data_IF_466200345769
#
_entry.id   IF_466200345769
#
_cell.length_a   1.000
_cell.length_b   1.000
_cell.length_c   1.000
_cell.angle_alpha   90.00
_cell.angle_beta   90.00
_cell.angle_gamma   90.00
#
_symmetry.space_group_name_H-M   'P 1'
#
loop_
_entity.id
_entity.type
_entity.pdbx_description
1 polymer ?
#
# COMPACT_ATOMS: atom_id res chain seq x y z
N UNK A 1 -24.08 -16.87 -24.16
CA UNK A 1 -24.10 -15.89 -23.25
C UNK A 1 -25.00 -14.77 -23.05
N UNK A 2 -25.83 -14.92 -22.19
CA UNK A 2 -27.09 -13.98 -22.65
C UNK A 2 -26.42 -12.63 -22.14
N UNK A 3 -27.11 -11.66 -23.17
CA UNK A 3 -27.17 -9.92 -22.83
C UNK A 3 -27.44 -9.48 -21.15
N UNK A 4 -28.41 -10.39 -20.98
CA UNK A 4 -28.76 -10.23 -19.24
C UNK A 4 -27.49 -9.88 -18.52
N UNK A 5 -26.10 -11.11 -18.58
CA UNK A 5 -25.06 -11.38 -17.91
C UNK A 5 -24.07 -10.28 -18.01
N UNK A 6 -24.08 -9.83 -19.65
CA UNK A 6 -23.35 -8.34 -19.56
C UNK A 6 -23.52 -7.32 -19.25
N UNK A 7 -25.15 -6.81 -19.52
CA UNK A 7 -25.56 -5.23 -18.34
C UNK A 7 -25.37 -5.87 -17.08
N UNK A 8 -25.69 -6.74 -16.18
CA UNK A 8 -25.13 -7.22 -14.89
C UNK A 8 -23.48 -6.74 -14.40
N UNK A 9 -23.02 -7.12 -15.46
CA UNK A 9 -21.22 -7.26 -15.45
C UNK A 9 -21.24 -5.73 -15.35
N UNK A 10 -21.91 -5.17 -16.63
CA UNK A 10 -21.69 -3.90 -16.52
C UNK A 10 -22.06 -3.08 -15.35
N UNK A 11 -22.80 -3.30 -14.85
CA UNK A 11 -24.11 -2.66 -13.58
C UNK A 11 -22.99 -3.13 -12.04
N UNK A 12 -22.50 -4.53 -12.04
CA UNK A 12 -21.86 -4.41 -10.98
C UNK A 12 -20.39 -3.74 -11.39
N UNK A 13 -19.79 -3.74 -12.32
CA UNK A 13 -18.48 -2.29 -13.23
C UNK A 13 -18.60 -0.89 -12.39
N UNK A 14 -19.89 -0.94 -12.74
CA UNK A 14 -20.62 0.67 -12.33
C UNK A 14 -20.73 0.72 -10.95
N UNK A 15 -20.74 -0.11 -10.01
CA UNK A 15 -21.18 -0.33 -8.58
C UNK A 15 -19.49 -0.29 -7.62
N UNK A 16 -18.73 -1.11 -8.60
CA UNK A 16 -17.30 -1.35 -8.19
C UNK A 16 -16.52 -0.11 -8.35
N UNK A 17 -16.66 0.98 -9.67
CA UNK A 17 -16.34 1.64 -9.84
C UNK A 17 -16.01 3.18 -9.09
N UNK A 18 -17.04 2.92 -8.12
CA UNK A 18 -17.94 4.40 -6.88
C UNK A 18 -16.75 3.92 -6.00
N UNK A 19 -15.55 3.77 -5.76
CA UNK A 19 -14.72 3.34 -4.81
C UNK A 19 -14.37 4.43 -3.46
N UNK A 20 -15.35 4.53 -3.07
CA UNK A 20 -15.96 5.61 -1.61
C UNK A 20 -17.14 5.90 -1.37
N UNK A 21 -18.10 4.58 -0.98
CA UNK A 21 -19.16 4.21 -0.11
C UNK A 21 -19.11 5.10 1.24
N UNK A 22 -19.03 6.54 1.36
CA UNK A 22 -19.77 7.58 2.64
C UNK A 22 -20.92 6.91 3.12
N UNK A 23 -21.80 6.14 2.18
CA UNK A 23 -22.92 5.21 3.07
C UNK A 23 -22.83 4.51 3.91
N UNK A 24 -22.17 3.45 4.15
CA UNK A 24 -21.96 2.05 4.69
C UNK A 24 -20.64 2.14 5.37
N UNK A 25 -19.86 2.87 5.71
CA UNK A 25 -19.05 3.34 6.74
C UNK A 25 -19.57 3.33 8.16
N UNK A 26 -18.79 3.25 9.54
CA UNK A 26 -19.69 3.13 10.94
C UNK A 26 -18.72 4.74 10.76
N UNK A 27 -17.44 4.95 10.61
CA UNK A 27 -16.82 5.89 10.96
C UNK A 27 -15.83 6.71 9.64
N UNK A 28 -16.33 8.01 9.92
CA UNK A 28 -15.14 8.63 8.80
C UNK A 28 -14.24 9.28 9.79
N UNK A 29 -13.52 9.99 8.93
CA UNK A 29 -12.36 11.14 9.40
C UNK A 29 -11.72 12.24 8.35
N UNK A 30 -11.10 12.97 9.15
CA UNK A 30 -11.01 14.31 8.17
C UNK A 30 -9.34 14.70 9.03
N UNK A 31 -8.51 14.82 8.05
CA UNK A 31 -6.78 15.02 8.52
C UNK A 31 -6.72 16.25 7.72
N UNK A 32 -6.71 17.14 8.84
CA UNK A 32 -6.19 18.41 8.85
C UNK A 32 -4.53 18.53 8.63
N UNK A 33 -4.08 18.96 7.78
CA UNK A 33 -1.97 18.95 7.65
C UNK A 33 -1.45 20.49 7.03
N UNK A 34 -1.24 20.82 7.71
CA UNK A 34 -0.29 22.13 7.78
C UNK A 34 -0.07 22.56 6.37
N UNK A 35 -0.19 23.49 6.43
CA UNK A 35 -0.01 24.15 4.43
C UNK A 35 -0.37 23.31 3.53
N UNK A 36 -1.58 22.54 3.68
CA UNK A 36 -2.72 21.88 2.94
C UNK A 36 -4.14 22.76 2.96
N UNK A 37 -4.82 23.10 2.37
CA UNK A 37 -5.63 23.76 2.56
C UNK A 37 -6.76 23.39 2.45
N UNK A 38 -6.82 21.79 2.20
CA UNK A 38 -7.98 20.99 2.02
C UNK A 38 -7.61 19.90 2.98
N UNK A 39 -8.37 19.02 3.70
CA UNK A 39 -8.97 18.10 4.42
C UNK A 39 -8.36 16.50 3.45
N UNK A 40 -8.05 15.78 3.88
CA UNK A 40 -8.22 14.57 3.37
C UNK A 40 -8.98 13.92 4.31
N UNK A 41 -9.75 13.38 3.62
CA UNK A 41 -10.99 12.37 3.64
C UNK A 41 -10.93 10.77 3.71
N UNK A 42 -11.13 10.45 5.19
CA UNK A 42 -11.19 8.57 5.18
C UNK A 42 -12.36 7.98 5.43
N UNK A 43 -12.24 7.23 6.01
CA UNK A 43 -13.42 5.62 6.24
C UNK A 43 -13.32 4.72 6.70
N UNK A 44 -13.76 4.03 7.63
CA UNK A 44 -13.76 2.89 7.99
C UNK A 44 -13.95 1.68 7.41
N UNK A 45 -12.88 0.83 6.51
CA UNK A 45 -13.31 0.08 5.41
C UNK A 45 -13.92 -0.11 4.59
N UNK A 46 -13.45 -0.92 3.47
CA UNK A 46 -14.35 -1.12 2.04
C UNK A 46 -15.25 -1.76 1.95
N UNK A 47 -16.41 -1.51 0.53
CA UNK A 47 -17.54 -2.23 0.61
C UNK A 47 -17.52 -3.84 0.37
N UNK A 48 -18.48 -4.53 1.08
CA UNK A 48 -18.84 -5.64 1.17
C UNK A 48 -18.12 -6.33 2.61
N UNK A 49 -17.41 -6.14 3.55
CA UNK A 49 -17.13 -6.97 4.49
C UNK A 49 -18.30 -6.42 5.78
N UNK A 50 -18.81 -7.11 6.38
CA UNK A 50 -19.26 -6.79 8.10
C UNK A 50 -18.25 -5.94 9.10
N UNK A 51 -18.68 -4.80 9.20
CA UNK A 51 -17.50 -4.04 10.14
C UNK A 51 -17.57 -4.89 11.66
N UNK A 52 -17.02 -4.93 12.04
CA UNK A 52 -16.49 -5.37 13.22
C UNK A 52 -17.66 -5.10 14.12
N UNK A 53 -18.59 -6.39 15.32
CA UNK A 53 -19.54 -6.36 15.84
C UNK A 53 -19.35 -4.94 17.21
N UNK A 54 -17.95 -5.10 17.32
CA UNK A 54 -17.59 -4.35 18.87
C UNK A 54 -16.79 -2.86 17.21
N UNK A 55 -17.75 -2.05 17.90
CA UNK A 55 -17.55 -0.61 17.43
C UNK A 55 -16.28 0.08 17.89
N UNK A 56 -15.68 -0.09 19.01
CA UNK A 56 -15.06 0.35 20.10
C UNK A 56 -13.32 -0.19 19.09
N UNK A 57 -13.67 -1.27 19.16
CA UNK A 57 -12.37 -1.97 18.90
C UNK A 57 -11.95 -1.28 17.03
N UNK A 58 -13.11 -0.85 16.76
CA UNK A 58 -12.80 -0.94 15.00
C UNK A 58 -12.25 0.68 15.15
N UNK A 59 -12.45 1.56 15.89
CA UNK A 59 -12.45 3.04 15.94
C UNK A 59 -10.90 3.08 16.39
N UNK A 60 -10.46 2.23 16.99
CA UNK A 60 -8.90 1.93 17.98
C UNK A 60 -8.28 1.34 16.60
N UNK A 61 -8.48 0.27 15.79
CA UNK A 61 -7.41 -0.30 14.91
C UNK A 61 -7.80 1.27 13.80
N UNK A 62 -8.33 2.16 13.29
CA UNK A 62 -8.39 3.41 12.34
C UNK A 62 -7.78 4.01 12.70
N UNK A 63 -7.43 4.28 14.22
CA UNK A 63 -6.40 5.15 14.55
C UNK A 63 -5.10 5.01 14.85
N UNK A 64 -4.65 3.30 15.04
CA UNK A 64 -3.80 2.65 14.87
C UNK A 64 -3.29 2.84 13.62
N UNK A 65 -3.71 2.43 12.48
CA UNK A 65 -3.52 2.46 11.09
C UNK A 65 -3.05 4.27 10.98
N UNK A 66 -3.44 5.01 11.40
CA UNK A 66 -3.32 6.37 10.95
C UNK A 66 -1.71 6.83 11.55
N UNK A 67 -1.50 6.15 12.28
CA UNK A 67 -0.06 6.44 13.43
C UNK A 67 1.05 5.70 12.77
N UNK A 68 0.58 4.21 12.50
CA UNK A 68 1.30 3.36 11.76
C UNK A 68 1.77 4.00 10.41
N UNK A 69 0.79 4.83 9.94
CA UNK A 69 0.91 5.23 8.43
C UNK A 69 1.90 6.62 8.34
N UNK A 70 2.13 7.18 9.69
CA UNK A 70 2.82 8.29 9.70
C UNK A 70 2.05 9.57 9.87
N UNK A 71 0.63 9.67 10.48
CA UNK A 71 0.60 10.65 10.12
C UNK A 71 0.41 11.52 11.76
N UNK A 72 1.00 11.32 12.41
CA UNK A 72 1.13 11.53 14.04
C UNK A 72 3.14 12.24 13.94
N UNK A 73 3.52 12.18 12.34
CA UNK A 73 5.11 13.01 12.79
C UNK A 73 5.02 14.00 12.53
N UNK A 74 5.91 15.01 13.60
CA UNK A 74 6.21 15.82 13.45
C UNK A 74 6.67 16.83 12.40
N UNK A 75 7.76 16.05 11.92
CA UNK A 75 8.59 16.22 10.30
C UNK A 75 7.75 15.64 9.39
N UNK A 76 7.77 16.48 8.45
CA UNK A 76 7.65 16.02 6.79
C UNK A 76 7.89 14.83 6.52
N UNK A 77 6.77 14.01 5.79
CA UNK A 77 7.67 13.05 5.55
C UNK A 77 7.56 12.66 4.08
N UNK A 78 8.20 11.92 3.05
CA UNK A 78 8.32 11.72 1.62
C UNK A 78 7.87 10.44 1.56
N UNK A 79 6.71 10.40 0.87
CA UNK A 79 5.99 9.05 0.41
C UNK A 79 7.11 8.40 -0.23
N UNK A 80 6.60 7.07 -0.28
CA UNK A 80 7.12 6.31 -1.91
C UNK A 80 6.70 6.84 -2.90
N UNK A 81 5.65 7.38 -3.29
CA UNK A 81 4.91 7.42 -4.42
C UNK A 81 5.72 9.36 -4.71
N UNK A 82 6.48 9.71 -3.83
CA UNK A 82 7.25 10.79 -3.87
C UNK A 82 6.48 12.27 -3.94
N UNK A 83 5.08 11.77 -2.94
CA UNK A 83 4.57 13.01 -2.29
C UNK A 83 5.07 12.98 -0.75
N UNK A 84 5.04 14.50 -0.93
CA UNK A 84 5.35 15.12 0.97
C UNK A 84 3.49 14.80 1.46
N UNK A 85 3.75 14.50 2.67
CA UNK A 85 2.92 14.08 3.67
C UNK A 85 3.54 15.48 4.68
N UNK A 86 2.52 16.30 4.85
CA UNK A 86 2.83 17.17 5.75
C UNK A 86 2.37 17.01 6.96
N UNK A 87 3.15 17.67 8.35
CA UNK A 87 2.66 17.61 9.36
C UNK A 87 1.18 17.81 9.56
N UNK A 88 0.94 17.05 10.90
CA UNK A 88 -0.94 17.42 11.13
C UNK A 88 -0.92 18.23 11.98
N UNK A 89 -1.94 18.86 11.73
CA UNK A 89 -3.22 19.95 12.81
C UNK A 89 -3.53 19.06 13.65
N UNK A 90 -4.58 18.36 13.04
CA UNK A 90 -5.54 17.45 13.95
C UNK A 90 -6.06 16.43 12.72
N UNK A 91 -6.69 15.27 13.40
CA UNK A 91 -7.37 14.59 12.71
C UNK A 91 -8.98 14.77 13.53
N UNK A 92 -9.93 14.65 12.98
CA UNK A 92 -11.43 15.03 13.62
C UNK A 92 -11.81 12.88 13.22
N UNK A 93 -12.29 12.31 13.78
CA UNK A 93 -12.81 11.03 13.95
C UNK A 93 -14.69 11.34 14.02
N UNK A 94 -15.76 11.18 13.27
CA UNK A 94 -17.21 11.19 12.91
C UNK A 94 -17.51 9.88 13.09
N UNK A 95 -18.26 9.29 14.07
CA UNK A 95 -19.45 7.91 13.78
C UNK A 95 -20.52 8.62 12.85
N UNK A 96 -20.45 8.26 11.36
CA UNK A 96 -21.96 8.36 10.69
C UNK A 96 -23.12 7.64 11.14
N UNK A 97 -24.01 8.45 11.13
CA UNK A 97 -25.23 8.11 11.44
C UNK A 97 -25.96 8.31 10.53
N UNK A 98 -26.62 8.20 9.55
CA UNK A 98 -27.55 8.04 8.54
C UNK A 98 -27.94 9.91 7.77
N UNK A 99 -26.57 10.53 8.01
CA UNK A 99 -27.21 11.58 7.10
C UNK A 99 -25.84 13.11 8.03
N UNK A 100 -26.15 12.64 9.48
CA UNK A 100 -25.49 13.43 10.65
C UNK A 100 -23.74 12.52 10.93
N UNK A 101 -23.09 13.43 10.92
CA UNK A 101 -21.93 12.79 11.00
C UNK A 101 -21.48 13.35 12.56
N UNK A 102 -21.64 12.74 13.53
CA UNK A 102 -21.19 12.78 15.31
C UNK A 102 -19.80 12.77 15.63
N UNK A 103 -19.47 13.93 16.41
CA UNK A 103 -18.24 14.08 16.28
C UNK A 103 -17.20 13.08 17.48
N UNK A 104 -16.60 12.04 17.54
CA UNK A 104 -16.16 11.20 18.04
C UNK A 104 -15.01 11.70 19.52
N UNK A 105 -14.09 12.45 18.67
CA UNK A 105 -12.56 12.63 18.96
C UNK A 105 -12.14 13.42 17.99
N UNK A 106 -11.40 14.68 18.50
CA UNK A 106 -10.21 15.54 17.59
C UNK A 106 -8.81 14.72 18.11
N UNK A 107 -8.02 14.58 17.66
CA UNK A 107 -6.73 14.23 17.58
C UNK A 107 -5.70 15.21 17.50
N UNK A 108 -5.15 15.83 17.91
CA UNK A 108 -3.93 16.39 18.01
C UNK A 108 -2.90 15.91 17.98
N UNK A 109 -1.20 16.92 17.50
CA UNK A 109 -0.19 15.72 17.85
C UNK A 109 0.19 15.64 19.37
N UNK A 110 -0.07 16.53 19.92
CA UNK A 110 -0.15 16.84 21.56
C UNK A 110 -0.84 16.34 22.82
N UNK A 111 -2.40 16.05 21.81
CA UNK A 111 -3.55 15.97 22.91
C UNK A 111 -4.48 15.69 22.08
N UNK A 112 -5.25 14.82 22.69
CA UNK A 112 -7.15 14.62 22.33
C UNK A 112 -8.12 15.97 22.80
N UNK A 113 -9.13 15.96 22.23
CA UNK A 113 -10.20 16.42 22.41
C UNK A 113 -11.45 15.24 22.21
N UNK A 114 -12.34 15.29 23.37
CA UNK A 114 -13.29 13.86 22.89
C UNK A 114 -15.08 15.07 22.64
N UNK A 115 -15.86 14.36 21.71
CA UNK A 115 -16.72 14.46 21.55
C UNK A 115 -18.03 14.78 22.60
N UNK A 116 -19.29 15.62 22.41
CA UNK A 116 -19.83 15.50 24.05
C UNK A 116 -20.53 13.97 24.20
N UNK A 117 -21.16 13.47 23.59
CA UNK A 117 -21.18 12.10 22.93
C UNK A 117 -20.89 10.83 23.79
N UNK A 118 -19.51 11.37 23.78
CA UNK A 118 -18.38 10.27 23.91
C UNK A 118 -17.19 10.70 25.55
N UNK A 119 -17.88 11.98 25.99
CA UNK A 119 -16.95 12.43 27.15
C UNK A 119 -17.01 11.28 28.34
N UNK A 120 -17.58 10.10 27.98
CA UNK A 120 -17.60 9.42 29.67
C UNK A 120 -17.41 8.25 29.09
N UNK A 121 -17.11 7.74 27.78
CA UNK A 121 -16.48 6.82 27.31
C UNK A 121 -15.13 6.08 27.70
N UNK A 122 -15.18 5.60 29.15
CA UNK A 122 -13.60 4.94 29.42
C UNK A 122 -13.02 4.19 28.57
N UNK A 123 -13.56 3.33 27.85
CA UNK A 123 -13.13 2.25 27.17
C UNK A 123 -11.65 3.18 25.94
N UNK A 124 -12.74 4.34 25.43
CA UNK A 124 -12.24 5.13 24.28
C UNK A 124 -11.60 6.50 24.90
N UNK A 125 -11.34 6.49 26.19
CA UNK A 125 -10.14 7.47 26.99
C UNK A 125 -8.73 6.78 27.34
N UNK A 126 -9.53 5.27 28.08
CA UNK A 126 -8.10 4.36 28.14
C UNK A 126 -7.53 3.71 27.39
N UNK A 127 -7.95 3.76 25.80
CA UNK A 127 -6.95 4.08 24.92
C UNK A 127 -6.38 4.84 24.33
N UNK A 128 -7.00 6.17 24.42
CA UNK A 128 -6.56 7.43 24.32
C UNK A 128 -5.55 8.13 24.45
N UNK A 129 -5.38 7.61 26.12
CA UNK A 129 -3.99 8.26 27.09
C UNK A 129 -2.82 7.18 27.19
N UNK A 130 -3.24 5.29 26.40
CA UNK A 130 -2.30 4.99 25.94
C UNK A 130 -1.64 5.19 24.93
N UNK A 131 -2.70 5.73 23.75
CA UNK A 131 -1.95 6.13 22.55
C UNK A 131 -0.98 7.28 22.61
N UNK A 132 -1.39 8.49 23.15
CA UNK A 132 -0.54 9.59 23.18
C UNK A 132 0.81 9.06 23.99
N UNK A 133 0.61 8.16 25.22
CA UNK A 133 2.03 7.69 26.37
C UNK A 133 2.77 7.12 24.79
N UNK A 134 2.47 6.61 23.93
CA UNK A 134 3.02 5.73 22.88
C UNK A 134 3.67 7.04 21.40
N UNK A 135 2.69 7.64 21.46
CA UNK A 135 3.36 9.01 20.35
C UNK A 135 4.29 9.65 21.60
N UNK A 136 4.38 9.90 22.24
CA UNK A 136 5.44 10.76 23.25
C UNK A 136 6.52 9.81 23.55
N UNK A 137 6.69 8.51 23.18
CA UNK A 137 7.70 7.35 23.68
C UNK A 137 7.95 7.18 22.27
N UNK A 138 7.33 7.20 21.37
CA UNK A 138 8.01 6.16 19.82
C UNK A 138 7.94 5.20 20.16
N UNK A 139 7.41 4.10 20.76
CA UNK A 139 7.56 2.75 21.31
C UNK A 139 6.66 2.14 20.37
N UNK A 140 7.09 1.37 19.44
CA UNK A 140 5.95 0.38 18.64
C UNK A 140 5.28 -0.95 19.50
N UNK A 141 4.49 -0.46 20.67
CA UNK A 141 3.76 -1.84 21.50
C UNK A 141 2.45 -1.94 20.66
N UNK A 142 2.03 -2.96 20.65
CA UNK A 142 0.53 -3.40 20.38
C UNK A 142 -0.58 -2.68 21.12
N UNK A 143 -1.01 -1.52 20.68
CA UNK A 143 -1.95 -0.71 21.32
C UNK A 143 -3.33 -1.12 21.26
N UNK A 144 -4.04 -2.09 20.52
CA UNK A 144 -5.09 -2.53 20.51
C UNK A 144 -4.53 -3.41 21.35
N UNK A 145 -5.33 -3.52 22.54
CA UNK A 145 -5.92 -5.19 22.90
C UNK A 145 -6.89 -5.82 22.29
N UNK A 146 -6.64 -6.81 21.27
CA UNK A 146 -7.25 -7.75 20.94
C UNK A 146 -7.69 -8.49 22.04
N UNK A 147 -9.71 -8.29 21.76
CA UNK A 147 -10.30 -8.83 23.02
C UNK A 147 -10.30 -10.39 22.38
N UNK A 148 -10.22 -10.96 23.43
CA UNK A 148 -10.39 -12.59 23.00
C UNK A 148 -11.77 -13.20 22.50
N UNK A 149 -12.97 -11.80 22.24
CA UNK A 149 -13.88 -12.00 21.57
C UNK A 149 -14.14 -11.29 20.24
N UNK A 150 -12.52 -10.68 19.96
CA UNK A 150 -12.44 -10.38 18.38
C UNK A 150 -12.51 -11.42 17.47
N UNK A 151 -13.85 -11.57 16.73
CA UNK A 151 -14.35 -12.40 16.15
C UNK A 151 -13.71 -12.72 14.96
N UNK A 152 -12.84 -13.74 14.94
CA UNK A 152 -11.82 -13.82 13.91
C UNK A 152 -13.25 -13.79 12.37
N UNK A 153 -12.78 -12.93 11.69
CA UNK A 153 -13.68 -12.31 10.66
C UNK A 153 -14.99 -13.21 9.99
N UNK A 154 -16.25 -13.04 10.68
CA UNK A 154 -16.71 -14.04 10.55
C UNK A 154 -17.38 -14.76 9.25
N UNK A 155 -17.03 -13.37 8.15
CA UNK A 155 -17.19 -13.75 6.88
C UNK A 155 -16.01 -13.94 6.19
N UNK A 156 -14.58 -14.27 6.42
CA UNK A 156 -13.58 -14.29 6.06
C UNK A 156 -13.42 -15.64 4.91
N UNK A 157 -12.65 -15.23 3.51
CA UNK A 157 -12.22 -15.84 2.47
C UNK A 157 -11.06 -16.55 2.48
N UNK A 158 -10.67 -16.16 3.70
CA UNK A 158 -9.15 -17.02 3.60
C UNK A 158 -8.69 -18.14 4.25
N UNK A 159 -9.23 -18.29 4.30
CA UNK A 159 -9.10 -20.34 4.85
C UNK A 159 -10.43 -21.38 4.34
N UNK A 160 -10.38 -22.30 4.44
CA UNK A 160 -11.61 -23.19 3.87
C UNK A 160 -12.32 -23.84 4.79
N UNK A 161 -13.02 -23.01 5.64
CA UNK A 161 -13.84 -23.38 6.66
C UNK A 161 -15.00 -24.57 6.71
N UNK A 162 -15.54 -24.73 5.29
CA UNK A 162 -16.60 -25.42 5.15
C UNK A 162 -16.51 -26.73 4.44
N UNK A 163 -16.80 -27.83 4.81
CA UNK A 163 -16.40 -29.11 4.29
C UNK A 163 -17.40 -29.27 3.30
N UNK A 164 -18.65 -28.61 3.03
CA UNK A 164 -19.77 -28.88 2.18
C UNK A 164 -20.48 -27.43 2.05
N UNK A 165 -20.78 -27.52 0.56
CA UNK A 165 -21.93 -26.00 0.39
C UNK A 165 -23.32 -26.19 1.75
N UNK A 166 -23.55 -27.15 2.10
CA UNK A 166 -24.80 -27.01 2.80
C UNK A 166 -24.23 -26.69 4.31
N UNK A 167 -23.11 -26.64 4.55
CA UNK A 167 -22.50 -25.90 5.78
C UNK A 167 -22.20 -24.71 5.65
N UNK A 168 -21.87 -24.40 4.75
CA UNK A 168 -21.72 -23.26 4.32
C UNK A 168 -23.29 -22.38 4.49
N UNK A 169 -24.36 -22.94 4.01
CA UNK A 169 -25.66 -22.39 4.11
C UNK A 169 -26.31 -22.36 5.60
N UNK A 170 -26.35 -23.29 6.59
CA UNK A 170 -26.44 -22.79 7.58
C UNK A 170 -25.77 -22.34 8.58
N UNK A 171 -24.65 -21.82 8.31
CA UNK A 171 -23.32 -21.01 9.01
C UNK A 171 -24.06 -19.57 8.22
N UNK A 172 -24.38 -19.32 7.33
CA UNK A 172 -25.15 -17.94 6.48
C UNK A 172 -26.27 -17.96 7.47
N UNK A 173 -27.55 -18.61 7.33
CA UNK A 173 -28.72 -18.68 8.22
C UNK A 173 -28.24 -18.02 9.37
N UNK A 174 -27.32 -18.70 10.27
CA UNK A 174 -26.85 -18.01 11.68
C UNK A 174 -26.47 -16.38 11.40
N UNK A 175 -25.70 -16.14 10.27
CA UNK A 175 -24.79 -14.99 10.10
C UNK A 175 -26.43 -13.84 10.18
N UNK A 176 -27.61 -14.58 9.20
CA UNK A 176 -28.50 -13.37 9.25
C UNK A 176 -29.58 -13.48 10.39
N UNK A 177 -29.76 -14.48 10.86
CA UNK A 177 -30.71 -14.70 12.11
C UNK A 177 -30.35 -14.52 13.64
N UNK A 178 -29.08 -14.96 13.77
CA UNK A 178 -28.31 -14.83 15.21
C UNK A 178 -27.26 -13.57 15.39
N UNK A 179 -26.75 -13.08 14.03
CA UNK A 179 -25.59 -12.01 13.91
C UNK A 179 -26.48 -10.70 13.45
N UNK A 180 -27.68 -10.89 12.78
CA UNK A 180 -28.26 -9.63 12.41
C UNK A 180 -27.38 -9.45 10.85
N UNK A 181 -26.71 -9.99 10.32
CA UNK A 181 -25.94 -9.32 8.92
C UNK A 181 -26.85 -9.19 7.59
N UNK A 182 -26.46 -7.98 7.07
CA UNK A 182 -27.44 -7.90 5.88
C UNK A 182 -27.41 -9.38 4.72
N UNK A 183 -29.31 -9.39 4.82
CA UNK A 183 -29.36 -10.52 3.83
C UNK A 183 -28.10 -10.07 2.51
N UNK A 184 -27.94 -9.20 1.86
CA UNK A 184 -27.00 -9.21 0.74
C UNK A 184 -26.00 -9.32 0.70
N UNK A 185 -25.03 -8.68 1.84
CA UNK A 185 -23.95 -9.00 2.29
C UNK A 185 -23.50 -10.78 2.37
N UNK A 186 -24.39 -11.36 3.24
CA UNK A 186 -24.69 -12.57 3.04
C UNK A 186 -24.01 -13.73 2.44
N UNK A 187 -25.21 -13.55 1.16
CA UNK A 187 -25.58 -13.81 0.06
C UNK A 187 -24.42 -13.74 -1.19
N UNK A 188 -23.52 -12.69 -1.01
CA UNK A 188 -22.25 -12.16 -1.60
C UNK A 188 -21.00 -13.10 -0.82
N UNK A 189 -21.13 -13.42 0.79
CA UNK A 189 -20.01 -14.11 0.88
C UNK A 189 -20.03 -15.68 0.56
N UNK A 190 -20.87 -15.72 0.46
CA UNK A 190 -21.62 -17.80 0.24
C UNK A 190 -21.14 -17.51 -1.33
N UNK A 191 -21.21 -16.84 -2.57
CA UNK A 191 -20.93 -16.71 -4.32
C UNK A 191 -20.04 -16.80 -4.10
N UNK A 192 -18.91 -16.10 -3.34
CA UNK A 192 -17.59 -15.85 -3.38
C UNK A 192 -16.06 -16.62 -2.66
N UNK A 193 -17.47 -17.66 -1.51
CA UNK A 193 -16.95 -18.55 -0.64
C UNK A 193 -17.15 -19.97 -1.56
N UNK A 194 -17.89 -19.86 -2.34
CA UNK A 194 -18.18 -21.03 -2.94
C UNK A 194 -17.53 -21.32 -4.70
N UNK A 195 -17.03 -19.94 -5.15
CA UNK A 195 -16.53 -19.77 -6.40
C UNK A 195 -15.15 -19.92 -5.87
N UNK A 196 -14.64 -19.71 -4.45
CA UNK A 196 -13.29 -19.90 -4.50
C UNK A 196 -12.71 -21.29 -3.85
N UNK A 197 -13.74 -22.17 -3.15
CA UNK A 197 -13.66 -23.19 -2.52
C UNK A 197 -14.59 -24.75 -3.26
N UNK A 198 -15.98 -24.22 -3.77
CA UNK A 198 -16.39 -25.43 -4.31
C UNK A 198 -16.38 -25.29 -6.08
N UNK A 199 -15.84 -24.73 -6.43
CA UNK A 199 -15.78 -24.53 -7.86
C UNK A 199 -15.59 -26.13 -8.70
N UNK A 200 -16.12 -26.81 -9.60
CA UNK A 200 -15.76 -28.03 -10.24
C UNK A 200 -14.04 -27.96 -10.74
N UNK A 201 -13.83 -28.89 -10.48
CA UNK A 201 -11.95 -28.60 -10.31
C UNK A 201 -11.35 -28.82 -9.31
N UNK A 202 -11.73 -28.88 -8.28
CA UNK A 202 -10.74 -28.85 -6.78
C UNK A 202 -11.07 -30.90 -6.20
N UNK A 203 -11.56 -31.29 -7.25
CA UNK A 203 -12.15 -32.90 -6.48
C UNK A 203 -10.94 -33.87 -6.17
N UNK A 204 -9.28 -32.85 -6.60
CA UNK A 204 -8.04 -33.41 -6.85
C UNK A 204 -7.34 -33.54 -5.49
N UNK A 205 -7.86 -33.01 -4.27
CA UNK A 205 -7.44 -32.98 -3.12
C UNK A 205 -8.01 -34.04 -1.96
N UNK A 206 -9.14 -34.54 -2.53
CA UNK A 206 -9.01 -36.01 -1.28
C UNK A 206 -9.42 -37.48 -1.87
N UNK A 207 -8.07 -37.55 -2.58
CA UNK A 207 -8.00 -38.98 -2.34
C UNK A 207 -6.82 -39.40 -3.03
N UNK A 208 -6.13 -40.68 -1.68
CA UNK A 208 -4.70 -40.83 -2.53
C UNK A 208 -3.08 -40.13 -1.92
N UNK A 209 -3.03 -40.12 -0.55
CA UNK A 209 -1.31 -40.24 -0.23
C UNK A 209 -1.43 -42.08 -0.80
N UNK A 210 -0.59 -42.30 -1.21
CA UNK A 210 0.13 -43.64 -1.42
C UNK A 210 0.88 -43.64 -2.67
N UNK A 211 2.40 -43.56 -2.11
CA UNK A 211 3.23 -44.07 -3.53
C UNK A 211 2.91 -43.69 -5.02
N UNK A 212 4.26 -43.06 -5.23
CA UNK A 212 5.59 -44.07 -5.61
C UNK A 212 6.82 -42.57 -6.30
N UNK A 213 7.74 -43.73 -6.18
CA UNK A 213 9.18 -42.68 -6.68
C UNK A 213 9.87 -42.77 -7.85
N UNK A 214 10.32 -41.30 -8.41
CA UNK A 214 11.23 -41.39 -9.58
C UNK A 214 10.28 -40.97 -10.96
N UNK A 215 11.06 -40.45 -12.20
CA UNK A 215 12.32 -40.54 -12.37
C UNK A 215 12.94 -38.95 -13.01
N UNK A 216 13.75 -38.28 -12.89
CA UNK A 216 14.72 -37.06 -13.75
C UNK A 216 14.33 -37.78 -15.56
N UNK A 217 14.18 -37.04 -16.31
CA UNK A 217 15.36 -36.76 -17.07
C UNK A 217 15.39 -35.51 -17.88
N UNK A 218 16.40 -35.27 -18.29
CA UNK A 218 17.34 -33.94 -18.70
C UNK A 218 16.66 -34.08 -20.10
N UNK A 219 16.95 -32.95 -20.89
CA UNK A 219 17.44 -32.40 -22.03
C UNK A 219 17.32 -30.79 -22.67
N UNK A 220 18.59 -31.25 -22.20
CA UNK A 220 19.36 -29.43 -23.01
C UNK A 220 19.35 -29.38 -24.48
N UNK A 221 18.59 -28.55 -25.29
CA UNK A 221 19.56 -28.50 -26.94
C UNK A 221 19.52 -26.41 -26.92
N UNK A 222 20.50 -26.36 -26.78
CA UNK A 222 21.74 -25.14 -27.69
C UNK A 222 21.11 -24.74 -28.90
N UNK A 223 21.22 -23.49 -29.39
CA UNK A 223 20.73 -22.98 -30.26
C UNK A 223 21.86 -21.88 -30.93
N UNK A 224 22.91 -21.68 -31.08
CA UNK A 224 23.76 -20.67 -31.83
C UNK A 224 23.10 -19.56 -32.83
N UNK A 225 23.71 -18.59 -32.35
CA UNK A 225 23.61 -17.45 -32.95
C UNK A 225 24.62 -17.07 -34.05
N UNK A 226 24.17 -16.49 -35.33
CA UNK A 226 25.20 -16.04 -36.05
C UNK A 226 25.15 -14.29 -36.34
N UNK A 227 26.23 -13.48 -36.61
CA UNK A 227 26.56 -12.20 -36.41
C UNK A 227 26.05 -11.52 -37.78
N UNK A 228 25.19 -10.74 -38.32
CA UNK A 228 25.53 -10.27 -39.24
C UNK A 228 25.67 -8.80 -39.37
N UNK A 229 26.85 -8.17 -39.72
CA UNK A 229 27.69 -7.34 -40.00
C UNK A 229 27.05 -6.14 -40.55
N UNK A 230 26.28 -5.12 -40.06
CA UNK A 230 25.47 -4.24 -40.29
C UNK A 230 26.38 -2.48 -40.44
N UNK A 231 26.75 -2.24 -41.89
CA UNK A 231 27.31 -0.76 -42.27
C UNK A 231 26.78 0.32 -41.82
N UNK A 232 27.02 1.02 -41.16
CA UNK A 232 26.51 2.13 -40.70
C UNK A 232 27.25 3.66 -40.93
N UNK A 233 26.37 3.94 -42.47
CA UNK A 233 26.30 5.66 -42.47
C UNK A 233 26.26 6.59 -41.58
N UNK A 234 27.41 7.28 -41.62
CA UNK A 234 27.35 8.40 -40.68
C UNK A 234 26.37 9.97 -40.64
N UNK A 235 25.20 9.52 -39.78
CA UNK A 235 24.19 11.15 -40.38
C UNK A 235 24.97 11.62 -38.73
N UNK A 236 25.30 13.07 -38.84
CA UNK A 236 25.38 13.65 -38.21
C UNK A 236 24.13 13.93 -36.88
N UNK A 237 24.51 13.22 -36.11
CA UNK A 237 23.41 13.20 -34.85
C UNK A 237 23.52 14.65 -33.97
N UNK A 238 22.21 14.65 -34.01
CA UNK A 238 22.23 16.00 -32.83
C UNK A 238 22.64 16.06 -31.94
N UNK A 239 23.39 17.33 -31.20
CA UNK A 239 23.96 16.79 -30.06
C UNK A 239 23.73 16.65 -28.54
N UNK A 240 22.15 17.00 -28.62
CA UNK A 240 21.26 16.27 -27.63
C UNK A 240 21.29 15.21 -27.63
N UNK A 241 20.89 14.45 -28.42
CA UNK A 241 20.99 13.30 -28.62
C UNK A 241 22.05 11.80 -28.20
N UNK A 242 23.20 12.73 -28.76
CA UNK A 242 24.89 12.29 -28.29
C UNK A 242 24.84 12.41 -26.55
N UNK A 243 24.49 13.44 -26.19
CA UNK A 243 24.24 13.55 -24.58
C UNK A 243 23.70 12.55 -23.95
N UNK A 244 22.41 12.13 -24.53
CA UNK A 244 21.84 11.00 -24.06
C UNK A 244 22.26 9.63 -24.05
N UNK A 245 22.54 9.72 -25.15
CA UNK A 245 23.40 8.14 -25.42
C UNK A 245 24.60 7.93 -24.34
N UNK A 246 25.41 9.42 -24.52
CA UNK A 246 26.61 9.47 -23.88
C UNK A 246 25.66 8.78 -21.99
N UNK A 247 24.86 9.66 -21.80
CA UNK A 247 24.36 9.29 -20.45
C UNK A 247 23.82 8.07 -20.09
N UNK A 248 23.14 7.04 -21.16
CA UNK A 248 22.91 5.45 -20.83
C UNK A 248 24.20 4.76 -21.08
N UNK A 249 25.08 5.14 -21.80
CA UNK A 249 26.26 4.24 -21.60
C UNK A 249 26.71 4.26 -20.19
N UNK A 250 27.03 5.05 -19.34
CA UNK A 250 27.33 5.42 -18.08
C UNK A 250 26.57 4.97 -17.36
N UNK A 251 25.15 5.09 -17.75
CA UNK A 251 24.23 4.49 -16.49
C UNK A 251 24.12 2.91 -16.42
N UNK A 252 25.03 1.81 -17.25
CA UNK A 252 25.56 0.23 -17.46
C UNK A 252 26.63 0.55 -16.16
N UNK A 253 27.22 1.56 -15.86
CA UNK A 253 28.10 1.25 -15.27
C UNK A 253 28.08 1.76 -13.76
N UNK A 254 26.50 2.24 -13.51
CA UNK A 254 26.25 2.60 -11.78
C UNK A 254 25.48 1.54 -10.84
N UNK A 255 25.57 0.05 -11.98
CA UNK A 255 25.85 -0.98 -10.46
C UNK A 255 27.14 -1.76 -10.24
N UNK A 256 28.08 -0.70 -10.49
CA UNK A 256 29.09 -1.14 -10.19
C UNK A 256 29.51 -1.01 -8.23
N UNK A 257 29.53 -1.80 -7.70
CA UNK A 257 29.99 -1.12 -6.69
C UNK A 257 31.07 0.17 -6.49
N UNK A 258 32.28 -0.64 -6.60
CA UNK A 258 33.50 0.63 -7.43
C UNK A 258 33.10 2.40 -7.69
N UNK A 259 32.03 2.26 -8.31
CA UNK A 259 31.62 3.85 -9.01
C UNK A 259 30.82 4.24 -7.78
N UNK A 260 29.91 3.47 -7.51
CA UNK A 260 28.86 3.97 -6.17
C UNK A 260 29.54 4.34 -4.78
N UNK A 261 30.95 3.82 -5.01
CA UNK A 261 31.54 4.30 -3.44
C UNK A 261 32.16 5.88 -3.91
N UNK A 262 32.70 5.69 -4.97
CA UNK A 262 33.70 6.72 -5.41
C UNK A 262 32.40 7.95 -5.62
N UNK A 263 31.23 7.81 -6.08
CA UNK A 263 29.90 8.77 -5.95
C UNK A 263 30.15 9.43 -4.37
N UNK A 264 29.76 8.32 -3.82
CA UNK A 264 29.00 8.56 -2.08
C UNK A 264 30.52 9.51 -1.57
N UNK A 265 31.66 9.23 -1.44
CA UNK A 265 32.79 9.96 -1.49
C UNK A 265 32.86 11.21 -2.29
N UNK A 266 32.41 11.75 -2.86
CA UNK A 266 32.17 12.63 -3.52
C UNK A 266 30.85 13.43 -3.05
N UNK A 267 30.17 13.22 -3.06
CA UNK A 267 28.60 13.69 -2.16
C UNK A 267 29.14 13.86 -0.80
N UNK A 268 29.91 13.34 -0.25
CA UNK A 268 30.44 13.84 0.97
C UNK A 268 31.53 14.77 1.36
N UNK A 269 32.35 14.63 0.28
CA UNK A 269 33.42 16.14 -0.31
C UNK A 269 32.43 17.40 -0.14
N UNK A 270 31.24 17.19 -1.07
CA UNK A 270 30.50 18.67 -1.74
C UNK A 270 29.22 18.95 -0.38
N UNK A 271 30.16 20.24 0.49
CA UNK A 271 29.04 20.28 1.74
C UNK A 271 27.55 21.39 1.05
N UNK A 272 26.82 20.33 -0.06
CA UNK A 272 25.63 20.84 -0.33
C UNK A 272 24.69 20.02 0.48
N UNK A 273 24.18 20.97 0.92
CA UNK A 273 22.87 19.93 1.98
C UNK A 273 21.90 19.19 0.65
N UNK A 274 21.64 19.19 -0.51
CA UNK A 274 21.33 18.31 -1.59
C UNK A 274 21.83 17.34 -1.57
N UNK A 275 22.86 16.89 -1.28
CA UNK A 275 23.50 15.73 -1.53
C UNK A 275 23.23 15.24 -0.35
N UNK A 276 22.73 15.32 0.97
CA UNK A 276 22.67 14.47 2.17
C UNK A 276 21.13 13.63 1.60
N UNK A 277 20.24 14.29 0.59
CA UNK A 277 19.28 13.40 0.32
C UNK A 277 19.45 12.36 -0.56
N UNK A 278 20.25 12.27 -1.53
CA UNK A 278 21.02 11.44 -2.66
C UNK A 278 21.64 10.83 -2.05
N UNK A 279 22.72 10.88 -1.00
CA UNK A 279 23.62 10.30 -0.46
C UNK A 279 22.68 8.79 0.57
N UNK A 280 21.65 9.39 1.25
CA UNK A 280 20.70 8.59 1.68
C UNK A 280 19.69 7.22 0.95
N UNK A 281 19.79 8.45 -0.42
CA UNK A 281 18.87 6.94 -1.28
C UNK A 281 20.01 5.96 -1.80
N UNK A 282 20.86 6.07 -1.94
CA UNK A 282 22.07 6.26 -2.71
C UNK A 282 22.44 4.49 -1.71
N UNK A 283 22.69 5.06 -0.84
CA UNK A 283 22.86 3.88 0.63
C UNK A 283 21.91 2.79 0.26
N UNK A 284 20.97 3.31 1.01
CA UNK A 284 19.19 2.56 1.04
C UNK A 284 18.89 2.27 -0.38
N UNK A 285 20.23 1.56 -1.18
CA UNK A 285 19.53 1.37 -2.71
C UNK A 285 18.45 1.65 -3.38
N UNK A 286 17.99 2.85 -3.23
CA UNK A 286 16.49 3.38 -3.75
C UNK A 286 16.82 4.73 -4.32
N UNK A 287 17.65 4.59 -5.46
CA UNK A 287 17.66 5.63 -6.19
C UNK A 287 16.49 5.68 -7.47
N UNK A 288 16.29 7.52 -7.59
CA UNK A 288 15.28 7.54 -8.91
C UNK A 288 16.28 8.07 -10.10
N UNK A 289 15.69 8.78 -11.18
CA UNK A 289 16.12 9.18 -12.23
C UNK A 289 16.62 10.28 -12.09
N UNK A 290 16.86 11.09 -11.11
CA UNK A 290 17.54 12.32 -10.80
C UNK A 290 18.67 11.95 -10.08
N UNK A 291 18.63 10.81 -9.28
CA UNK A 291 20.13 10.91 -8.63
C UNK A 291 20.51 9.98 -9.81
N UNK A 292 20.39 9.11 -10.37
CA UNK A 292 20.86 8.64 -11.77
C UNK A 292 21.66 9.70 -13.02
N UNK A 293 20.93 10.41 -12.93
CA UNK A 293 21.08 11.82 -13.70
C UNK A 293 22.33 12.45 -13.15
N UNK A 294 22.54 12.62 -11.96
CA UNK A 294 23.85 13.30 -11.11
C UNK A 294 25.00 12.34 -11.23
N UNK A 295 24.69 11.05 -10.85
CA UNK A 295 25.62 10.25 -11.26
C UNK A 295 26.28 9.90 -12.75
N UNK A 296 25.48 10.17 -13.35
CA UNK A 296 25.97 10.25 -14.77
C UNK A 296 27.15 11.12 -15.34
N UNK A 297 26.27 12.15 -14.86
CA UNK A 297 26.86 13.67 -15.15
C UNK A 297 28.23 13.34 -14.07
N UNK A 298 28.48 13.17 -12.67
CA UNK A 298 29.81 13.02 -12.24
C UNK A 298 30.55 12.22 -12.76
N UNK A 299 30.24 11.24 -13.20
CA UNK A 299 31.06 9.98 -14.22
C UNK A 299 31.60 10.52 -15.00
N UNK A 300 30.99 11.05 -16.17
CA UNK A 300 31.33 12.03 -17.33
C UNK A 300 32.67 13.13 -16.65
N UNK A 301 32.11 13.94 -15.71
CA UNK A 301 33.13 14.49 -14.84
C UNK A 301 34.88 14.37 -14.49
N UNK A 302 34.01 13.31 -13.76
CA UNK A 302 35.43 13.09 -13.33
C UNK A 302 36.26 11.78 -14.82
N UNK A 303 35.84 10.76 -15.79
CA UNK A 303 36.28 10.20 -16.36
C UNK A 303 36.28 10.39 -17.93
N UNK A 304 35.16 11.06 -18.39
CA UNK A 304 34.63 11.73 -19.84
C UNK A 304 36.31 12.47 -20.13
N UNK A 305 35.93 12.15 -21.42
CA UNK A 305 36.47 13.07 -22.27
C UNK A 305 36.24 14.61 -22.11
N UNK A 306 37.65 14.74 -23.14
CA UNK A 306 37.03 16.48 -22.90
C UNK A 306 35.73 16.76 -24.13
N UNK A 307 35.68 16.29 -25.53
CA UNK A 307 34.47 16.08 -25.64
C UNK A 307 33.26 16.00 -24.97
N UNK A 308 33.21 14.50 -24.82
CA UNK A 308 32.41 14.60 -23.66
C UNK A 308 31.99 15.41 -22.53
N UNK A 309 33.07 15.36 -21.66
CA UNK A 309 32.39 16.79 -20.55
C UNK A 309 31.73 18.35 -21.12
N UNK A 310 31.99 18.87 -22.68
CA UNK A 310 31.64 19.81 -23.52
C UNK A 310 29.88 19.44 -23.38
N UNK A 311 29.77 18.76 -24.02
CA UNK A 311 28.21 18.27 -24.71
C UNK A 311 27.27 17.88 -23.12
N UNK A 312 27.69 17.92 -22.44
CA UNK A 312 27.04 17.48 -21.00
C UNK A 312 26.80 19.04 -20.05
N UNK A 313 27.61 20.08 -20.75
CA UNK A 313 27.62 21.09 -20.43
C UNK A 313 26.70 22.07 -21.13
N UNK A 314 26.90 21.44 -22.66
CA UNK A 314 26.15 22.58 -23.54
C UNK A 314 24.37 22.31 -23.25
#
# INVERSE_FOLDING_TARGET
MSTISQERIKQARKLAGNRKDKASSTYSWYIWQQNNPKFLKGYSKWNNLPERADKDTLLQECIERLYNTGYFNEKPIIRSNGKTQFPLDFIEFCENNNGEDVTICVLFISHYELGDKYIDNKVLINFLNRFYELVETGETSNLVKKSAKSKENMMSLKRHRFRTLNSLYSYSEQLINTYHFPKGVVQDFIRKYSEKYFSEGNESMQTGKLNETKVKENNQKSKKTKPAKNTQKSVVADPKNKAVSLRRQFHKDYNTNENRLAFIEYLKADDNIFNESVLSRIIGGKTNSSDEFQFATFLVEKYGTKEQKSLIRS
#
